data_IF_662420800454
#
_entry.id   IF_662420800454
#
_cell.length_a   1.000
_cell.length_b   1.000
_cell.length_c   1.000
_cell.angle_alpha   90.00
_cell.angle_beta   90.00
_cell.angle_gamma   90.00
#
_symmetry.space_group_name_H-M   'P 1'
#
loop_
_entity.id
_entity.type
_entity.pdbx_description
1 polymer ?
#
# COMPACT_ATOMS: atom_id res chain seq x y z
N UNK A 1 -2.91 -14.55 4.88
CA UNK A 1 -3.47 -14.20 4.11
C UNK A 1 -3.25 -12.35 3.25
N UNK A 2 -3.39 -12.19 3.18
CA UNK A 2 -3.49 -11.09 2.70
C UNK A 2 -4.91 -10.12 2.52
N UNK A 3 -5.20 -9.30 3.25
CA UNK A 3 -6.85 -8.53 3.08
C UNK A 3 -7.15 -7.52 2.18
N UNK A 4 -7.66 -8.00 0.81
CA UNK A 4 -8.02 -6.63 -0.26
C UNK A 4 -8.72 -5.64 0.17
N UNK A 5 -8.72 -4.51 -0.22
CA UNK A 5 -9.61 -3.16 0.75
C UNK A 5 -9.67 -2.40 -0.67
N UNK A 6 -10.14 -0.87 -0.51
CA UNK A 6 -10.17 -0.09 -1.72
C UNK A 6 -9.45 1.10 -1.57
N UNK A 7 -8.72 1.34 -2.60
CA UNK A 7 -7.92 2.64 -2.57
C UNK A 7 -7.85 3.42 -3.24
N UNK A 8 -8.27 5.05 -2.88
CA UNK A 8 -8.04 6.03 -3.58
C UNK A 8 -7.04 6.55 -4.08
N UNK A 9 -6.14 6.38 -5.20
CA UNK A 9 -4.76 6.69 -5.82
C UNK A 9 -4.88 7.00 -7.34
N UNK A 10 -3.62 7.65 -7.32
CA UNK A 10 -3.20 8.52 -8.89
C UNK A 10 -2.15 7.38 -9.44
N UNK A 11 -2.20 6.65 -10.27
CA UNK A 11 -1.43 6.17 -10.96
C UNK A 11 -0.77 7.37 -12.32
N UNK A 12 0.63 7.47 -12.18
CA UNK A 12 1.31 7.92 -12.98
C UNK A 12 1.73 7.38 -14.01
N UNK A 13 2.27 7.82 -15.56
CA UNK A 13 3.07 7.16 -16.67
C UNK A 13 3.60 6.56 -16.48
N UNK A 14 4.85 6.75 -15.43
CA UNK A 14 5.95 6.33 -15.15
C UNK A 14 6.25 5.10 -14.19
N UNK A 15 5.15 4.68 -13.97
CA UNK A 15 4.24 4.05 -12.77
C UNK A 15 4.38 3.72 -11.02
N UNK A 16 4.59 5.15 -10.95
CA UNK A 16 4.69 5.94 -9.79
C UNK A 16 3.10 5.68 -9.23
N UNK A 17 2.73 5.57 -8.29
CA UNK A 17 1.76 5.62 -7.45
C UNK A 17 1.80 6.74 -5.89
N UNK A 18 0.49 7.68 -6.22
CA UNK A 18 0.21 8.14 -4.93
C UNK A 18 -0.72 7.55 -4.58
N UNK A 19 -0.82 7.38 -3.32
CA UNK A 19 -2.13 6.75 -2.71
C UNK A 19 -2.52 8.19 -2.06
N UNK A 20 -3.79 8.46 -1.61
CA UNK A 20 -4.63 9.74 -0.60
C UNK A 20 -5.26 8.80 -0.11
N UNK A 21 -6.35 7.96 -0.16
CA UNK A 21 -6.98 7.33 1.31
C UNK A 21 -6.91 6.02 0.85
N UNK A 22 -7.41 5.33 2.08
CA UNK A 22 -7.95 4.09 2.08
C UNK A 22 -9.06 3.77 3.14
N UNK A 23 -9.91 2.40 2.21
CA UNK A 23 -11.00 2.15 2.63
C UNK A 23 -10.97 1.18 3.72
N UNK A 24 -11.39 1.11 4.95
CA UNK A 24 -10.77 0.32 6.49
C UNK A 24 -12.40 0.17 7.28
N UNK A 25 -12.98 -0.88 7.77
CA UNK A 25 -14.24 -0.91 8.22
C UNK A 25 -15.06 -0.46 7.43
N UNK A 26 -15.24 -0.27 6.42
CA UNK A 26 -16.58 0.76 5.51
C UNK A 26 -16.14 2.44 5.42
N UNK A 27 -15.11 2.73 5.82
CA UNK A 27 -14.75 3.78 6.21
C UNK A 27 -13.84 4.60 5.03
N UNK A 28 -13.87 5.99 4.51
CA UNK A 28 -11.97 6.01 3.35
C UNK A 28 -11.38 6.60 5.03
N UNK A 29 -10.13 6.67 5.11
CA UNK A 29 -9.38 7.38 5.67
C UNK A 29 -7.89 8.04 5.08
N UNK A 30 -7.58 9.27 5.30
CA UNK A 30 -6.78 10.15 4.55
C UNK A 30 -5.69 9.21 5.28
N UNK A 31 -4.37 8.92 4.34
CA UNK A 31 -3.36 8.53 4.83
C UNK A 31 -2.23 9.24 4.32
N UNK A 32 -0.65 9.47 5.03
CA UNK A 32 0.35 10.06 4.43
C UNK A 32 1.03 8.81 3.36
N UNK A 33 1.91 8.86 2.63
CA UNK A 33 2.29 8.25 1.74
C UNK A 33 3.95 8.11 2.06
N UNK A 34 4.46 7.35 2.62
CA UNK A 34 5.79 7.33 2.59
C UNK A 34 6.87 6.65 1.18
N UNK A 35 7.54 5.53 1.49
CA UNK A 35 8.49 5.35 0.32
C UNK A 35 7.49 3.90 -0.23
N UNK A 36 8.18 4.24 -1.99
CA UNK A 36 7.12 3.11 -2.80
C UNK A 36 8.36 2.02 -3.23
N UNK A 37 7.94 0.70 -3.94
CA UNK A 37 8.99 -0.03 -4.61
C UNK A 37 8.03 -0.98 -5.19
N UNK A 38 8.82 -1.71 -6.62
CA UNK A 38 8.11 -2.95 -7.05
C UNK A 38 9.07 -4.02 -6.89
N UNK A 39 8.51 -4.92 -7.23
CA UNK A 39 9.07 -6.19 -6.94
C UNK A 39 8.16 -6.97 -7.96
N UNK A 40 8.64 -8.48 -7.90
CA UNK A 40 7.76 -9.58 -8.97
C UNK A 40 6.19 -9.86 -8.24
N UNK A 41 6.02 -9.25 -7.13
CA UNK A 41 4.01 -9.58 -6.13
C UNK A 41 3.36 -7.82 -7.24
N UNK A 42 4.13 -7.20 -7.22
CA UNK A 42 3.37 -6.15 -7.75
C UNK A 42 4.20 -4.54 -7.38
N UNK A 43 3.52 -3.61 -6.84
CA UNK A 43 3.91 -2.18 -6.54
C UNK A 43 3.36 -1.92 -5.15
N UNK A 44 4.22 -2.23 -4.14
CA UNK A 44 4.50 -1.45 -2.69
C UNK A 44 4.12 -0.61 -2.46
N UNK A 45 3.63 0.40 -1.41
CA UNK A 45 3.45 1.25 -0.66
C UNK A 45 3.14 1.69 0.15
N UNK A 46 4.45 2.54 1.50
CA UNK A 46 3.88 2.16 2.72
C UNK A 46 3.09 3.44 3.08
N UNK A 47 2.17 3.30 3.77
CA UNK A 47 1.64 4.72 4.37
C UNK A 47 1.19 4.40 5.42
N UNK A 48 1.03 5.84 5.96
CA UNK A 48 0.66 6.22 7.57
C UNK A 48 -0.67 6.16 7.56
N UNK A 49 -1.03 5.58 8.82
CA UNK A 49 -2.67 5.87 8.85
C UNK A 49 -2.69 6.56 10.30
N UNK A 50 -4.42 7.50 10.44
CA UNK A 50 -4.17 8.19 11.49
C UNK A 50 -4.12 7.17 12.93
N UNK A 51 -3.28 7.60 13.92
CA UNK A 51 -2.43 6.92 14.88
C UNK A 51 -1.67 6.18 14.75
N UNK A 52 -0.21 6.41 14.36
CA UNK A 52 0.42 6.20 13.99
C UNK A 52 1.40 4.67 13.11
N UNK A 53 0.17 4.33 12.92
CA UNK A 53 0.46 2.58 12.66
C UNK A 53 1.18 2.81 10.70
N UNK A 54 2.12 2.58 10.72
CA UNK A 54 3.06 2.12 9.56
C UNK A 54 2.42 0.55 8.83
N UNK A 55 1.57 1.10 7.30
CA UNK A 55 0.87 -0.15 6.73
C UNK A 55 1.47 -0.10 5.64
N UNK A 56 2.10 -1.40 4.88
CA UNK A 56 2.07 -1.58 3.34
C UNK A 56 1.04 -2.19 2.44
N UNK A 57 0.99 -1.39 1.92
CA UNK A 57 -0.11 -1.86 0.61
C UNK A 57 0.53 -2.38 -0.33
N UNK A 58 -0.16 -3.44 -1.10
CA UNK A 58 0.52 -3.87 -2.56
C UNK A 58 -0.62 -4.04 -3.25
N UNK A 59 -0.76 -3.69 -4.39
CA UNK A 59 -1.32 -3.39 -5.67
C UNK A 59 -0.38 -4.68 -6.37
N UNK A 60 -1.25 -5.91 -6.26
CA UNK A 60 -0.58 -6.90 -6.78
C UNK A 60 -0.93 -7.00 -8.33
N UNK A 61 0.17 -7.33 -8.99
CA UNK A 61 0.19 -8.02 -10.54
C UNK A 61 -0.27 -8.32 -10.99
N UNK A 62 -0.92 -9.29 -10.23
CA UNK A 62 -1.65 -11.05 -10.84
C UNK A 62 -2.93 -10.92 -10.47
N UNK A 63 -3.58 -9.77 -9.99
CA UNK A 63 -4.83 -10.18 -9.70
C UNK A 63 -5.47 -8.35 -9.67
N UNK A 64 -4.55 -7.36 -9.77
CA UNK A 64 -4.58 -5.81 -9.92
C UNK A 64 -5.68 -5.56 -8.54
N UNK A 65 -5.45 -6.07 -7.81
CA UNK A 65 -6.28 -5.73 -6.07
C UNK A 65 -5.28 -5.38 -5.31
N UNK A 66 -6.05 -3.94 -4.38
CA UNK A 66 -5.42 -3.91 -3.57
C UNK A 66 -5.60 -4.55 -2.39
N UNK A 67 -3.97 -4.98 -1.25
CA UNK A 67 -4.02 -5.58 -0.33
C UNK A 67 -3.77 -4.79 1.08
N UNK A 68 -3.79 -4.98 1.83
CA UNK A 68 -2.68 -5.07 3.60
C UNK A 68 -1.66 -5.97 3.40
N UNK A 69 -0.45 -5.75 3.43
CA UNK A 69 0.34 -7.03 3.35
C UNK A 69 0.84 -6.50 4.99
N UNK A 70 0.34 -7.90 5.95
CA UNK A 70 0.74 -8.66 7.23
C UNK A 70 2.50 -7.81 7.15
N UNK A 71 2.88 -7.05 8.17
CA UNK A 71 4.29 -7.19 7.88
C UNK A 71 5.06 -7.98 8.51
N UNK A 72 5.71 -9.19 7.54
CA UNK A 72 6.70 -10.03 8.27
C UNK A 72 7.95 -9.92 8.62
N UNK A 73 9.07 -9.80 9.53
CA UNK A 73 10.23 -9.57 9.95
C UNK A 73 11.37 -9.01 9.34
N UNK A 74 11.17 -9.98 7.58
CA UNK A 74 12.04 -10.30 6.59
C UNK A 74 11.85 -9.73 5.63
N UNK A 75 11.80 -8.68 4.85
CA UNK A 75 12.76 -8.35 3.65
C UNK A 75 12.39 -6.59 3.54
N UNK A 76 13.54 -5.49 2.99
CA UNK A 76 14.95 -5.84 3.44
C UNK A 76 14.55 -4.57 4.23
N UNK A 77 16.58 -4.37 4.96
CA UNK A 77 16.68 -2.92 5.59
C UNK A 77 16.77 -2.21 4.84
N UNK A 78 16.31 -0.85 5.68
CA UNK A 78 16.55 0.22 5.44
C UNK A 78 18.09 0.65 5.60
N UNK A 79 18.73 0.30 4.22
CA UNK A 79 20.61 0.91 4.00
C UNK A 79 20.22 2.31 3.53
#
# INVERSE_FOLDING_TARGET
>A
MNQPISVDCTIFSDGRVRVRRVRLGGSWRMVEQGRQWQNAAGQHVLVLLPGQQVTELLLSAQTLTWEIVPRLPSDPPIT
#
